data_IF_071863402293
#
_entry.id   IF_071863402293
#
_cell.length_a   1.000
_cell.length_b   1.000
_cell.length_c   1.000
_cell.angle_alpha   90.00
_cell.angle_beta   90.00
_cell.angle_gamma   90.00
#
_symmetry.space_group_name_H-M   'P 1'
#
loop_
_entity.id
_entity.type
_entity.pdbx_description
1 polymer ?
#
# COMPACT_ATOMS: atom_id res chain seq x y z
N UNK A 1 -6.76 15.82 11.68
CA UNK A 1 -5.50 14.66 11.22
C UNK A 1 -6.08 13.17 12.13
N UNK A 2 -7.40 13.19 12.75
CA UNK A 2 -8.02 11.49 13.28
C UNK A 2 -8.18 11.18 11.37
N UNK A 3 -8.96 11.59 10.25
CA UNK A 3 -9.49 10.99 8.97
C UNK A 3 -7.72 10.42 8.36
N UNK A 4 -6.75 11.12 8.46
CA UNK A 4 -5.60 10.89 7.76
C UNK A 4 -5.22 9.77 8.32
N UNK A 5 -5.04 9.40 9.51
CA UNK A 5 -4.47 8.15 10.46
C UNK A 5 -5.09 6.97 10.10
N UNK A 6 -6.98 7.53 10.28
CA UNK A 6 -7.97 6.70 10.10
C UNK A 6 -7.65 5.43 8.76
N UNK A 7 -7.36 6.18 7.75
CA UNK A 7 -6.97 6.07 6.14
C UNK A 7 -5.60 5.54 5.98
N UNK A 8 -4.64 5.69 6.74
CA UNK A 8 -3.12 5.60 6.16
C UNK A 8 -2.72 4.38 5.36
N UNK A 9 -3.22 3.12 6.31
CA UNK A 9 -3.09 1.72 5.61
C UNK A 9 -3.68 1.81 4.10
N UNK A 10 -4.82 2.07 3.87
CA UNK A 10 -5.58 2.19 2.59
C UNK A 10 -5.07 3.03 1.85
N UNK A 11 -4.05 4.30 2.04
CA UNK A 11 -4.10 4.81 0.84
C UNK A 11 -2.30 4.36 0.73
N UNK A 12 -2.11 4.05 2.03
CA UNK A 12 -0.53 3.28 1.52
C UNK A 12 -0.85 1.80 0.37
N UNK A 13 -1.89 1.41 0.46
CA UNK A 13 -2.14 -0.48 -0.49
C UNK A 13 -2.24 0.50 -1.80
N UNK A 14 -2.87 2.00 -1.72
CA UNK A 14 -3.36 2.40 -3.21
C UNK A 14 -2.13 3.32 -3.72
N UNK A 15 -0.93 3.48 -2.97
CA UNK A 15 0.28 3.90 -3.43
C UNK A 15 0.94 2.58 -4.19
N UNK A 16 1.07 1.51 -3.45
CA UNK A 16 1.79 0.52 -4.39
C UNK A 16 1.16 -0.30 -5.35
N UNK A 17 -0.64 -0.55 -5.25
CA UNK A 17 -1.15 -0.55 -6.84
C UNK A 17 -1.14 0.59 -7.65
N UNK A 18 -0.70 1.78 -7.28
CA UNK A 18 -0.61 2.57 -8.46
C UNK A 18 0.80 2.46 -8.97
N UNK A 19 1.67 2.27 -8.51
CA UNK A 19 2.73 1.97 -8.95
C UNK A 19 3.42 0.67 -9.60
N UNK A 20 2.33 -0.57 -9.52
CA UNK A 20 2.34 -1.75 -10.46
C UNK A 20 1.53 -1.22 -11.51
N UNK A 21 0.39 -0.55 -11.26
CA UNK A 21 -0.43 -0.21 -12.37
C UNK A 21 0.58 0.90 -13.67
N UNK A 22 1.66 1.56 -13.20
CA UNK A 22 2.31 2.24 -14.08
C UNK A 22 3.56 1.78 -14.09
N UNK A 23 3.59 0.10 -13.84
CA UNK A 23 5.06 -0.57 -14.29
C UNK A 23 3.94 -1.30 -14.71
N UNK A 24 3.36 -1.80 -15.22
CA UNK A 24 2.49 -2.73 -16.58
C UNK A 24 2.13 -1.42 -17.63
N UNK A 25 1.84 -0.58 -17.04
CA UNK A 25 2.27 0.75 -18.49
C UNK A 25 3.45 0.92 -19.20
N UNK A 26 4.21 1.07 -18.53
CA UNK A 26 5.71 1.48 -18.76
C UNK A 26 6.56 0.43 -19.21
N UNK A 27 6.31 -1.15 -19.28
CA UNK A 27 6.63 -2.21 -19.63
C UNK A 27 7.42 -2.70 -18.39
N UNK A 28 8.11 -2.19 -17.74
CA UNK A 28 9.16 -2.36 -16.43
C UNK A 28 8.45 -3.30 -15.46
N UNK A 29 7.80 -4.51 -16.40
CA UNK A 29 7.35 -5.86 -15.39
C UNK A 29 7.98 -6.68 -14.76
N UNK A 30 9.40 -6.45 -15.25
CA UNK A 30 9.99 -7.83 -15.16
C UNK A 30 11.88 -7.08 -13.82
N UNK A 31 11.40 -5.76 -13.40
CA UNK A 31 12.24 -5.43 -12.35
C UNK A 31 11.76 -5.59 -11.35
N UNK A 32 12.76 -7.16 -10.56
CA UNK A 32 12.02 -7.25 -9.33
C UNK A 32 12.12 -6.49 -8.27
N UNK A 33 13.12 -5.72 -8.07
CA UNK A 33 12.99 -4.11 -7.32
C UNK A 33 11.72 -3.40 -7.33
N UNK A 34 11.12 -3.12 -8.28
CA UNK A 34 9.74 -2.23 -8.30
C UNK A 34 8.65 -3.27 -8.07
N UNK A 35 8.88 -4.48 -8.48
CA UNK A 35 7.52 -5.07 -8.15
C UNK A 35 7.07 -5.73 -6.65
N UNK A 36 8.97 -5.93 -6.00
CA UNK A 36 9.24 -6.44 -4.44
C UNK A 36 8.75 -5.28 -3.73
N UNK A 37 8.98 -4.05 -4.17
CA UNK A 37 9.27 -2.47 -3.16
C UNK A 37 7.74 -2.28 -3.24
N UNK A 38 6.61 -2.82 -4.33
CA UNK A 38 5.15 -2.28 -4.17
C UNK A 38 4.96 -3.65 -3.71
N UNK A 39 4.71 -4.83 -3.55
CA UNK A 39 4.55 -6.02 -2.87
C UNK A 39 5.18 -5.79 -1.39
N UNK A 40 5.75 -5.36 -0.95
CA UNK A 40 5.69 -4.76 0.36
C UNK A 40 5.14 -3.64 0.90
N UNK A 41 5.14 -2.59 -0.31
CA UNK A 41 3.77 -1.87 0.07
C UNK A 41 2.37 -2.15 0.54
N UNK A 42 1.76 -2.76 -0.03
CA UNK A 42 0.82 -3.27 -0.39
C UNK A 42 0.45 -4.04 1.02
N UNK A 43 1.14 -5.10 1.59
CA UNK A 43 1.05 -5.69 2.41
C UNK A 43 1.27 -5.08 3.62
N UNK A 44 2.42 -3.54 3.58
CA UNK A 44 2.39 -2.55 5.11
C UNK A 44 0.94 -1.98 4.87
N UNK A 45 0.65 -1.52 3.82
CA UNK A 45 -0.55 -0.97 4.61
C UNK A 45 -1.62 -1.82 4.51
N UNK A 46 -1.85 -3.33 4.48
CA UNK A 46 -2.90 -3.95 4.97
C UNK A 46 -2.46 -4.43 6.51
N UNK A 47 -1.34 -4.46 6.73
CA UNK A 47 -0.98 -4.48 7.97
C UNK A 47 -1.23 -3.61 9.02
N UNK A 48 -0.82 -2.13 8.53
CA UNK A 48 -1.05 -0.72 9.30
C UNK A 48 -2.51 -0.41 9.25
N UNK A 49 -3.68 -0.77 7.97
CA UNK A 49 -5.08 -0.98 8.55
C UNK A 49 -5.48 -1.66 9.44
N UNK A 50 -5.03 -3.39 9.20
CA UNK A 50 -5.58 -3.94 10.36
C UNK A 50 -5.30 -3.29 11.57
N UNK A 51 -4.26 -3.02 12.01
CA UNK A 51 -3.78 -2.60 13.34
C UNK A 51 -4.71 -1.25 13.94
N UNK A 52 -5.00 -0.60 12.52
CA UNK A 52 -5.40 0.92 12.85
C UNK A 52 -6.99 0.72 13.27
N UNK A 53 -7.42 -0.14 12.46
CA UNK A 53 -8.68 -0.18 12.67
C UNK A 53 -8.88 -0.81 13.77
N UNK A 54 -8.24 -2.16 13.99
CA UNK A 54 -8.67 -2.80 15.51
C UNK A 54 -8.01 -1.46 16.76
N UNK A 55 -7.12 -1.07 16.91
CA UNK A 55 -6.98 -0.05 17.81
C UNK A 55 -8.03 1.08 17.98
N UNK A 56 -9.20 1.52 17.23
CA UNK A 56 -10.72 2.51 16.68
C UNK A 56 -11.41 1.33 17.41
N UNK A 57 -11.73 0.28 17.01
CA UNK A 57 -12.67 -0.66 17.97
C UNK A 57 -12.33 -0.92 19.67
N UNK A 58 -11.25 -1.27 19.92
CA UNK A 58 -10.83 -1.08 21.46
C UNK A 58 -11.33 0.64 22.13
#
# INVERSE_FOLDING_TARGET
MKVLLKNLGLILILVGVIILIACSLTGNVNNNTILGTSILLVVLGLVSYIIINKKIAD
#
